data_IF_257119726867
#
_entry.id   IF_257119726867
#
_cell.length_a   1.000
_cell.length_b   1.000
_cell.length_c   1.000
_cell.angle_alpha   90.00
_cell.angle_beta   90.00
_cell.angle_gamma   90.00
#
_symmetry.space_group_name_H-M   'P 1'
#
loop_
_entity.id
_entity.type
_entity.pdbx_description
1 polymer ?
#
# COMPACT_ATOMS: atom_id res chain seq x y z
N UNK A 1 15.11 0.75 -21.90
CA UNK A 1 15.63 -0.60 -20.52
C UNK A 1 14.19 -0.50 -20.17
N UNK A 2 14.18 -1.47 -19.53
CA UNK A 2 13.23 -2.18 -18.76
C UNK A 2 12.90 -1.42 -17.21
N UNK A 3 12.01 -0.69 -17.05
CA UNK A 3 11.57 -0.11 -15.64
C UNK A 3 12.12 -1.09 -14.49
N UNK A 4 13.25 -0.40 -13.27
CA UNK A 4 13.27 -1.39 -12.57
C UNK A 4 11.88 -1.27 -11.41
N UNK A 5 12.15 -2.34 -10.07
CA UNK A 5 10.98 -1.99 -9.31
C UNK A 5 11.47 -0.49 -8.45
N UNK A 6 12.19 -0.17 -7.70
CA UNK A 6 12.83 0.90 -7.39
C UNK A 6 12.64 2.51 -7.93
N UNK A 7 12.48 2.23 -9.52
CA UNK A 7 12.24 3.34 -10.28
C UNK A 7 10.63 3.47 -10.39
N UNK A 8 9.59 2.53 -9.75
CA UNK A 8 8.22 2.45 -10.32
C UNK A 8 8.01 3.93 -9.65
N UNK A 9 8.52 4.17 -8.27
CA UNK A 9 7.95 5.32 -7.93
C UNK A 9 7.59 6.52 -8.73
N UNK A 10 9.05 6.67 -9.61
CA UNK A 10 8.98 8.08 -9.77
C UNK A 10 8.33 8.17 -11.04
N UNK A 11 7.77 7.20 -11.42
CA UNK A 11 6.82 7.61 -12.67
C UNK A 11 5.62 7.87 -12.27
N UNK A 12 5.10 6.97 -11.37
CA UNK A 12 3.77 6.71 -10.63
C UNK A 12 3.29 7.98 -9.07
N UNK A 13 4.37 8.80 -8.26
CA UNK A 13 4.52 9.06 -7.91
C UNK A 13 3.15 8.34 -6.34
N UNK A 14 3.37 9.63 -5.22
CA UNK A 14 2.79 9.06 -4.25
C UNK A 14 0.97 9.17 -4.55
N UNK A 15 0.76 9.84 -5.04
CA UNK A 15 -0.86 10.41 -5.56
C UNK A 15 -0.82 8.88 -6.65
N UNK A 16 -0.34 8.49 -6.72
CA UNK A 16 -0.74 7.09 -7.71
C UNK A 16 -0.85 5.94 -6.31
N UNK A 17 0.22 6.18 -5.92
CA UNK A 17 0.00 4.82 -5.32
C UNK A 17 -1.54 4.81 -3.97
N UNK A 18 -1.62 6.28 -3.45
CA UNK A 18 -2.95 6.51 -3.08
C UNK A 18 -4.32 6.49 -3.64
N UNK A 19 -4.08 6.46 -4.93
CA UNK A 19 -5.22 6.00 -5.70
C UNK A 19 -5.36 4.59 -5.96
N UNK A 20 -4.33 4.15 -6.04
CA UNK A 20 -4.71 2.60 -6.83
C UNK A 20 -4.65 1.69 -5.15
N UNK A 21 -3.86 1.86 -3.89
CA UNK A 21 -4.46 1.04 -3.08
C UNK A 21 -5.66 1.72 -2.25
N UNK A 22 -6.45 3.07 -2.78
CA UNK A 22 -7.56 3.41 -2.31
C UNK A 22 -8.41 2.99 -3.08
N UNK A 23 -8.22 2.53 -4.23
CA UNK A 23 -9.52 1.82 -5.02
C UNK A 23 -9.04 0.19 -4.59
N UNK A 24 -8.59 -0.32 -4.28
CA UNK A 24 -8.09 -1.70 -3.85
C UNK A 24 -9.20 -1.50 -2.76
N UNK A 25 -8.89 -0.99 -1.36
CA UNK A 25 -10.04 -0.71 -0.34
C UNK A 25 -11.03 -0.54 -0.31
N UNK A 26 -11.50 0.27 -1.25
CA UNK A 26 -12.96 0.19 -1.66
C UNK A 26 -13.70 -0.79 -2.01
N UNK A 27 -12.45 -1.76 -3.02
CA UNK A 27 -13.82 -3.03 -3.36
C UNK A 27 -13.73 -4.41 -2.12
N UNK A 28 -12.23 -4.38 -1.30
CA UNK A 28 -12.41 -5.29 -0.21
C UNK A 28 -13.52 -5.61 0.35
N UNK A 29 -14.33 -4.58 1.28
CA UNK A 29 -15.25 -4.73 2.04
C UNK A 29 -16.50 -5.48 1.52
N UNK A 30 -16.05 -5.13 0.52
CA UNK A 30 -17.49 -6.20 -0.41
C UNK A 30 -16.88 -7.76 -1.17
N UNK A 31 -15.98 -7.56 -1.41
CA UNK A 31 -15.57 -9.31 -1.97
C UNK A 31 -15.65 -10.36 -0.56
N UNK A 32 -16.25 -11.58 -1.02
CA UNK A 32 -16.29 -12.54 -0.43
C UNK A 32 -15.53 -13.10 0.68
N UNK A 33 -14.36 -13.21 0.01
CA UNK A 33 -12.97 -13.95 0.72
C UNK A 33 -12.34 -12.70 1.53
N UNK A 34 -11.72 -11.79 1.12
CA UNK A 34 -11.13 -10.28 1.92
C UNK A 34 -11.71 -10.15 2.71
N UNK A 35 -12.98 -9.25 2.21
CA UNK A 35 -14.03 -8.86 3.63
C UNK A 35 -13.90 -9.46 4.70
N UNK A 36 -14.40 -10.67 5.06
CA UNK A 36 -13.89 -11.52 5.82
C UNK A 36 -13.13 -11.72 6.69
N UNK A 37 -11.90 -11.23 5.94
CA UNK A 37 -10.45 -11.37 6.83
C UNK A 37 -10.24 -9.93 7.60
N UNK A 38 -10.88 -8.79 7.33
CA UNK A 38 -10.82 -8.11 8.44
C UNK A 38 -11.97 -7.42 9.12
N UNK A 39 -11.57 -6.93 10.40
CA UNK A 39 -12.50 -6.33 11.16
C UNK A 39 -12.91 -5.39 10.64
N UNK A 40 -14.54 -4.62 10.47
CA UNK A 40 -14.84 -3.27 9.72
C UNK A 40 -14.09 -2.30 9.65
N UNK A 41 -13.53 -1.99 10.93
CA UNK A 41 -13.08 -0.47 11.62
C UNK A 41 -11.62 -0.69 11.29
N UNK A 42 -11.09 -1.59 10.32
CA UNK A 42 -9.47 -1.64 10.17
C UNK A 42 -9.15 -1.68 9.17
N UNK A 43 -9.93 -1.10 7.88
CA UNK A 43 -9.78 -0.92 6.40
C UNK A 43 -8.90 0.53 6.41
N UNK A 44 -9.30 1.69 7.09
CA UNK A 44 -8.10 2.94 6.73
C UNK A 44 -6.91 2.38 7.18
N UNK A 45 -6.48 1.89 8.13
CA UNK A 45 -5.19 1.24 8.82
C UNK A 45 -4.49 0.44 8.23
N UNK A 46 -5.16 -0.54 7.90
CA UNK A 46 -4.82 -1.23 6.72
C UNK A 46 -4.12 -0.65 4.80
N UNK A 47 -5.07 0.04 4.81
CA UNK A 47 -5.14 1.06 3.68
C UNK A 47 -3.68 1.47 3.60
N UNK A 48 -3.69 2.30 4.72
CA UNK A 48 -2.46 3.50 5.26
C UNK A 48 -1.21 2.56 5.12
N UNK A 49 -1.19 1.52 5.65
CA UNK A 49 0.19 0.28 5.72
C UNK A 49 0.28 -0.11 4.39
N UNK A 50 -0.30 -0.38 3.76
CA UNK A 50 -0.48 -0.87 2.41
C UNK A 50 0.06 -0.24 1.51
N UNK A 51 -0.01 0.89 1.53
CA UNK A 51 0.74 2.20 0.62
C UNK A 51 1.60 2.54 0.79
N UNK A 52 1.86 2.85 2.26
CA UNK A 52 3.53 2.99 3.17
C UNK A 52 4.44 1.89 2.53
N UNK A 53 3.88 0.37 2.36
CA UNK A 53 5.04 -0.63 2.26
C UNK A 53 4.92 -0.20 0.67
N UNK A 54 4.00 -0.46 -0.26
CA UNK A 54 4.58 -0.11 -1.52
C UNK A 54 5.02 1.50 -1.76
N UNK A 55 5.03 2.04 -1.43
CA UNK A 55 5.85 3.32 -1.76
C UNK A 55 7.15 3.12 -1.35
N UNK A 56 7.41 2.59 0.16
CA UNK A 56 8.69 2.32 0.52
C UNK A 56 9.42 1.14 -0.56
N UNK A 57 9.05 0.33 -0.68
CA UNK A 57 9.30 -0.96 -1.99
C UNK A 57 9.36 -0.65 -2.94
N UNK A 58 8.97 0.60 -3.68
CA UNK A 58 9.10 0.78 -5.01
C UNK A 58 9.99 2.41 -5.51
N UNK A 59 11.02 2.18 -4.34
CA UNK A 59 12.20 3.63 -4.19
C UNK A 59 11.23 4.88 -3.69
N UNK A 60 10.08 4.81 -3.05
CA UNK A 60 9.37 6.16 -2.41
C UNK A 60 10.41 6.16 -0.85
N UNK A 61 10.25 7.27 -0.49
CA UNK A 61 10.34 7.67 1.18
C UNK A 61 10.15 6.09 2.25
N UNK A 62 11.13 6.17 3.21
CA UNK A 62 11.29 5.35 4.30
C UNK A 62 10.53 5.80 5.27
N UNK A 63 9.47 6.28 5.32
CA UNK A 63 8.27 6.63 6.26
C UNK A 63 7.84 5.00 6.93
N UNK A 64 7.45 4.50 5.98
CA UNK A 64 6.56 3.28 6.54
C UNK A 64 7.84 2.43 7.40
N UNK A 65 8.57 2.35 7.11
CA UNK A 65 9.61 1.22 8.03
C UNK A 65 10.19 2.26 9.62
N UNK A 66 10.22 3.64 9.07
CA UNK A 66 10.25 4.29 10.50
C UNK A 66 9.03 4.62 11.54
N UNK A 67 8.16 4.40 11.27
CA UNK A 67 6.87 4.09 12.45
C UNK A 67 6.65 2.64 12.33
N UNK A 68 7.46 1.22 12.11
CA UNK A 68 6.46 0.40 11.87
C UNK A 68 7.61 -0.76 12.53
N UNK A 69 8.97 -0.33 12.18
CA UNK A 69 10.48 -1.00 12.17
C UNK A 69 10.46 -2.09 10.98
N UNK A 70 11.48 -2.63 10.88
CA UNK A 70 11.90 -3.51 9.51
C UNK A 70 10.28 -4.47 9.32
N UNK A 71 9.90 -4.44 8.13
CA UNK A 71 8.80 -5.04 7.62
C UNK A 71 9.15 -6.33 7.80
N UNK A 72 8.59 -6.67 8.63
CA UNK A 72 8.32 -8.80 9.15
C UNK A 72 6.81 -8.75 7.98
N UNK A 73 6.87 -9.11 6.64
CA UNK A 73 5.95 -9.83 6.02
C UNK A 73 6.39 -11.37 6.36
#
# INVERSE_FOLDING_TARGET
MPISEEQVYSIVGEEGFRRLVGAFYRQVPDDPILGNMYPKDEFPAAEARLRGFLIQRFGGPQDYSRERGHPRL
#
